data_IF_346643696301
#
_entry.id   IF_346643696301
#
_cell.length_a   1.000
_cell.length_b   1.000
_cell.length_c   1.000
_cell.angle_alpha   90.00
_cell.angle_beta   90.00
_cell.angle_gamma   90.00
#
_symmetry.space_group_name_H-M   'P 1'
#
loop_
_entity.id
_entity.type
_entity.pdbx_description
1 polymer ?
#
# COMPACT_ATOMS: atom_id res chain seq x y z
N UNK A 1 37.61 30.85 -32.17
CA UNK A 1 36.34 30.77 -32.10
C UNK A 1 35.87 29.10 -31.85
N UNK A 2 36.48 28.57 -32.74
CA UNK A 2 35.88 27.12 -32.47
C UNK A 2 36.18 26.27 -31.08
N UNK A 3 37.52 26.83 -30.66
CA UNK A 3 37.91 26.16 -28.87
C UNK A 3 37.33 26.96 -28.34
N UNK A 4 36.65 27.69 -27.76
CA UNK A 4 35.76 28.41 -26.59
C UNK A 4 34.42 27.80 -27.37
N UNK A 5 34.08 27.56 -27.92
CA UNK A 5 32.87 26.80 -28.15
C UNK A 5 32.24 25.30 -27.24
N UNK A 6 33.68 24.51 -27.53
CA UNK A 6 34.34 23.02 -27.18
C UNK A 6 34.45 23.24 -25.61
N UNK A 7 35.11 23.94 -24.85
CA UNK A 7 34.82 24.08 -23.85
C UNK A 7 34.10 24.46 -22.94
N UNK A 8 33.03 25.22 -23.67
CA UNK A 8 31.52 25.89 -22.64
C UNK A 8 30.88 24.30 -22.59
N UNK A 9 30.77 23.91 -23.94
CA UNK A 9 29.70 22.61 -24.11
C UNK A 9 30.34 21.18 -23.60
N UNK A 10 31.75 21.31 -23.06
CA UNK A 10 32.24 20.01 -21.75
C UNK A 10 31.77 20.54 -20.24
N UNK A 11 32.04 21.44 -20.06
CA UNK A 11 31.49 22.19 -19.05
C UNK A 11 30.08 22.26 -18.80
N UNK A 12 28.97 22.66 -19.30
CA UNK A 12 27.90 22.55 -19.10
C UNK A 12 27.33 20.93 -19.66
N UNK A 13 27.69 19.99 -19.99
CA UNK A 13 27.80 18.53 -20.03
C UNK A 13 28.25 17.99 -18.29
N UNK A 14 29.73 18.47 -17.92
CA UNK A 14 29.47 18.40 -16.69
C UNK A 14 29.24 18.64 -15.51
N UNK A 15 28.52 19.72 -15.67
CA UNK A 15 27.38 20.49 -14.55
C UNK A 15 26.28 20.01 -14.59
N UNK A 16 25.43 19.15 -15.85
CA UNK A 16 24.73 18.44 -15.87
C UNK A 16 24.58 17.28 -15.36
N UNK A 17 25.89 16.17 -15.31
CA UNK A 17 25.96 15.06 -14.83
C UNK A 17 26.59 15.20 -13.31
N UNK A 18 27.20 16.41 -12.93
CA UNK A 18 27.16 16.79 -11.95
C UNK A 18 25.58 16.55 -10.56
N UNK A 19 24.77 17.56 -11.60
CA UNK A 19 23.51 17.58 -10.91
C UNK A 19 22.87 16.61 -10.34
N UNK A 20 22.85 15.73 -11.88
CA UNK A 20 22.10 14.60 -11.96
C UNK A 20 22.55 13.34 -11.29
N UNK A 21 23.79 13.24 -10.86
CA UNK A 21 24.48 13.04 -9.91
C UNK A 21 23.91 13.02 -8.00
N UNK A 22 24.15 14.24 -8.22
CA UNK A 22 23.32 15.12 -6.90
C UNK A 22 22.07 14.45 -6.73
N UNK A 23 21.02 14.42 -7.74
CA UNK A 23 19.90 14.40 -7.61
C UNK A 23 19.37 12.56 -7.13
N UNK A 24 20.03 11.74 -8.19
CA UNK A 24 20.22 10.49 -7.38
C UNK A 24 20.43 10.32 -6.36
N UNK A 25 21.41 10.77 -5.53
CA UNK A 25 21.53 10.56 -3.81
C UNK A 25 20.92 11.57 -3.42
N UNK A 26 20.20 12.53 -3.37
CA UNK A 26 18.97 12.59 -2.62
C UNK A 26 17.71 12.18 -3.03
N UNK A 27 17.27 11.08 -4.01
CA UNK A 27 16.62 10.28 -4.51
C UNK A 27 16.71 9.04 -3.55
N UNK A 28 17.95 8.34 -3.38
CA UNK A 28 18.46 7.53 -2.91
C UNK A 28 18.20 7.65 -1.10
N UNK A 29 18.26 8.87 -0.62
CA UNK A 29 18.48 9.05 0.83
C UNK A 29 16.65 8.86 1.01
N UNK A 30 15.83 9.21 0.24
CA UNK A 30 14.41 9.79 0.47
C UNK A 30 13.93 8.12 0.84
N UNK A 31 14.19 7.68 -0.55
CA UNK A 31 13.91 6.26 -0.48
C UNK A 31 14.53 5.42 1.06
N UNK A 32 15.43 5.22 1.59
CA UNK A 32 15.56 4.98 2.48
C UNK A 32 15.03 5.60 3.68
N UNK A 33 15.38 6.37 3.81
CA UNK A 33 14.23 7.19 4.75
C UNK A 33 12.46 6.37 4.43
N UNK A 34 12.39 6.51 3.82
CA UNK A 34 10.53 6.16 3.44
C UNK A 34 10.55 4.41 3.67
N UNK A 35 11.64 3.86 3.69
CA UNK A 35 11.70 2.37 3.68
C UNK A 35 11.78 2.21 5.21
N UNK A 36 12.42 3.10 6.24
CA UNK A 36 12.28 2.82 7.46
C UNK A 36 10.81 3.31 8.28
N UNK A 37 9.52 3.91 7.18
CA UNK A 37 8.62 3.92 7.94
C UNK A 37 7.87 2.47 7.45
N UNK A 38 8.25 1.74 7.06
CA UNK A 38 7.92 0.52 6.53
C UNK A 38 7.94 -0.73 7.66
N UNK A 39 7.06 -1.04 8.39
CA UNK A 39 7.06 -1.99 9.26
C UNK A 39 8.61 -3.19 9.16
N UNK A 40 9.23 -3.37 9.69
CA UNK A 40 10.10 -4.50 9.44
C UNK A 40 9.62 -5.94 10.54
N UNK A 41 8.71 -5.85 11.11
CA UNK A 41 8.14 -7.09 11.49
C UNK A 41 6.50 -6.90 11.52
N UNK A 42 6.53 -8.03 11.76
CA UNK A 42 4.12 -7.88 11.43
C UNK A 42 4.33 -8.28 12.99
N UNK A 43 2.94 -7.75 13.76
CA UNK A 43 2.62 -8.05 15.17
C UNK A 43 2.23 -9.64 15.59
N UNK A 44 2.25 -10.22 16.10
CA UNK A 44 1.64 -11.41 16.62
C UNK A 44 0.46 -10.91 17.84
N UNK A 45 -0.37 -11.32 17.63
CA UNK A 45 -1.81 -11.08 18.69
C UNK A 45 -3.07 -11.58 18.00
N UNK A 46 -3.56 -11.62 18.87
CA UNK A 46 -5.41 -12.47 18.42
C UNK A 46 -5.28 -13.89 18.23
N UNK A 47 -3.84 -14.26 17.80
CA UNK A 47 -3.73 -15.60 17.17
C UNK A 47 -3.80 -15.35 15.45
N UNK A 48 -3.90 -14.08 15.13
CA UNK A 48 -3.32 -13.40 13.40
C UNK A 48 -2.06 -13.78 13.39
N UNK A 49 -1.64 -14.51 12.12
CA UNK A 49 -0.28 -14.69 11.60
C UNK A 49 -0.84 -13.97 9.83
N UNK A 50 1.05 -13.26 10.24
CA UNK A 50 0.71 -11.50 9.09
C UNK A 50 1.78 -11.80 8.34
N UNK A 51 1.63 -11.78 7.24
CA UNK A 51 3.07 -11.16 6.12
C UNK A 51 2.63 -9.96 5.73
N UNK A 52 3.61 -9.15 5.37
CA UNK A 52 3.57 -8.23 4.38
C UNK A 52 4.79 -7.71 3.65
N UNK A 53 4.70 -7.27 2.43
CA UNK A 53 5.83 -6.98 1.42
C UNK A 53 5.17 -6.13 0.61
N UNK A 54 6.05 -4.93 0.20
CA UNK A 54 6.53 -3.89 -0.64
C UNK A 54 7.74 -4.17 -2.13
N UNK A 55 6.74 -4.15 -3.30
CA UNK A 55 7.73 -4.46 -4.40
C UNK A 55 7.72 -2.67 -4.61
N UNK A 56 8.93 -2.13 -5.17
CA UNK A 56 8.57 -0.41 -5.21
C UNK A 56 9.22 -0.67 -7.09
N UNK A 57 7.99 -0.15 -7.69
CA UNK A 57 8.48 0.61 -9.22
C UNK A 57 9.73 1.52 -9.17
N UNK A 58 9.79 2.70 -8.67
CA UNK A 58 10.76 3.74 -8.41
C UNK A 58 11.45 3.48 -7.22
N UNK A 59 12.45 4.64 -7.63
CA UNK A 59 13.14 4.99 -5.98
C UNK A 59 12.25 5.48 -4.62
N UNK A 60 11.49 5.76 -5.09
CA UNK A 60 10.52 6.32 -4.11
C UNK A 60 9.05 6.30 -4.74
N UNK A 61 8.26 5.28 -3.67
CA UNK A 61 7.21 4.87 -3.77
C UNK A 61 5.90 5.40 -3.15
N UNK A 62 4.60 5.18 -3.81
CA UNK A 62 3.44 5.69 -3.44
C UNK A 62 2.89 4.66 -1.85
N UNK A 63 3.25 3.41 -2.65
CA UNK A 63 2.25 2.58 -1.19
C UNK A 63 3.16 2.53 -0.43
N UNK A 64 2.13 2.30 0.63
CA UNK A 64 2.16 1.78 2.49
C UNK A 64 1.43 1.07 2.94
N UNK A 65 2.01 0.26 4.21
CA UNK A 65 1.55 -0.55 5.04
C UNK A 65 2.19 -0.38 6.47
N UNK A 66 1.00 -0.29 7.52
CA UNK A 66 1.32 -0.61 8.55
C UNK A 66 0.37 -1.18 9.81
N UNK A 67 0.88 -1.44 10.97
CA UNK A 67 -0.06 -1.94 11.96
C UNK A 67 0.29 -1.36 13.16
N UNK A 68 -0.87 -1.02 13.69
CA UNK A 68 -0.87 -0.23 15.19
C UNK A 68 -1.59 -0.85 16.22
N UNK A 69 -1.34 -0.86 17.20
CA UNK A 69 -1.95 -1.62 18.32
C UNK A 69 -2.77 -0.45 19.06
N UNK A 70 -4.19 -1.66 19.25
CA UNK A 70 -4.73 -0.80 20.55
C UNK A 70 -4.63 -1.74 21.73
N UNK A 71 -5.45 -1.60 22.81
CA UNK A 71 -5.53 -2.16 23.91
C UNK A 71 -5.99 -3.29 23.41
N UNK A 72 -6.72 -4.09 22.96
CA UNK A 72 -7.65 -5.63 22.71
C UNK A 72 -7.25 -5.42 21.02
N UNK A 73 -7.39 -4.41 20.50
CA UNK A 73 -7.16 -4.23 18.62
C UNK A 73 -5.87 -4.04 18.08
N UNK A 74 -5.79 -4.86 16.63
CA UNK A 74 -4.76 -4.86 15.69
C UNK A 74 -5.44 -3.86 14.70
N UNK A 75 -4.60 -2.43 14.38
CA UNK A 75 -4.92 -2.08 12.94
C UNK A 75 -4.32 -2.58 11.87
N UNK A 76 -4.61 -2.53 10.55
CA UNK A 76 -3.81 -2.96 9.70
C UNK A 76 -4.13 -1.65 8.77
N UNK A 77 -2.96 -0.74 8.15
CA UNK A 77 -3.27 -0.07 7.20
C UNK A 77 -2.44 -0.16 5.96
N UNK A 78 -3.07 -0.26 4.73
CA UNK A 78 -3.02 -0.09 4.04
C UNK A 78 -3.35 0.67 2.65
N UNK A 79 -2.55 1.69 2.23
CA UNK A 79 -2.64 2.61 1.35
C UNK A 79 -1.43 2.87 -0.02
N UNK A 80 -1.99 3.50 -0.39
CA UNK A 80 -1.46 4.38 -2.28
C UNK A 80 -1.48 5.78 -2.29
N UNK A 81 0.02 6.37 -1.87
CA UNK A 81 -0.25 8.09 -2.41
C UNK A 81 -0.21 8.14 -3.88
N UNK A 82 -1.28 8.98 -4.61
CA UNK A 82 -1.05 9.73 -5.77
C UNK A 82 0.24 9.62 -6.44
N UNK A 83 0.91 9.12 -7.33
CA UNK A 83 1.89 9.39 -8.26
C UNK A 83 3.17 8.88 -7.70
N UNK A 84 4.24 9.37 -7.63
CA UNK A 84 5.60 8.56 -7.36
C UNK A 84 6.69 9.57 -7.45
N UNK A 85 7.83 9.63 -6.09
CA UNK A 85 8.86 10.17 -5.57
C UNK A 85 8.61 10.78 -4.46
N UNK A 86 9.42 11.96 -4.74
CA UNK A 86 9.33 12.57 -2.89
C UNK A 86 7.80 13.14 -2.75
N UNK A 87 7.16 13.87 -3.67
CA UNK A 87 5.40 14.48 -2.78
C UNK A 87 4.81 12.69 -2.43
N UNK A 88 4.94 11.51 -2.72
CA UNK A 88 4.40 10.26 -2.56
C UNK A 88 5.00 9.88 -1.71
N UNK A 89 6.05 9.88 -1.24
CA UNK A 89 7.26 9.48 0.35
C UNK A 89 6.60 10.93 1.31
N UNK A 90 6.67 11.99 0.82
CA UNK A 90 5.84 13.26 1.95
C UNK A 90 4.33 12.45 2.36
N UNK A 91 3.49 12.21 1.49
CA UNK A 91 2.39 11.91 1.83
C UNK A 91 2.56 10.57 2.75
N UNK A 92 3.15 9.85 2.54
CA UNK A 92 3.24 8.44 3.55
C UNK A 92 3.70 8.90 4.79
N UNK A 93 4.54 10.20 5.07
CA UNK A 93 5.20 10.37 6.14
C UNK A 93 3.82 11.10 6.64
N UNK A 94 3.30 11.68 6.27
CA UNK A 94 1.92 12.67 6.93
C UNK A 94 0.88 11.57 7.20
N UNK A 95 0.20 10.59 6.33
CA UNK A 95 -0.27 9.57 6.94
C UNK A 95 0.23 8.71 7.85
N UNK A 96 1.69 7.92 7.97
CA UNK A 96 1.93 7.37 9.29
C UNK A 96 1.60 8.93 10.37
N UNK A 97 1.88 9.68 10.55
CA UNK A 97 2.67 10.24 11.59
C UNK A 97 0.87 10.67 11.85
N UNK A 98 -0.06 11.12 11.11
CA UNK A 98 -1.83 11.26 11.29
C UNK A 98 -2.09 9.69 11.71
N UNK A 99 -1.12 8.47 11.19
CA UNK A 99 -2.18 7.19 12.21
C UNK A 99 -1.87 7.45 13.44
N UNK A 100 -0.08 8.07 13.97
CA UNK A 100 -0.20 7.93 15.08
C UNK A 100 -0.51 8.45 15.76
N UNK A 101 -1.18 9.58 15.60
CA UNK A 101 -1.31 10.80 16.44
C UNK A 101 -2.92 10.66 16.72
N UNK A 102 -3.70 9.55 15.83
CA UNK A 102 -5.18 9.11 16.28
C UNK A 102 -5.64 8.49 17.56
N UNK A 103 -6.59 8.88 18.26
CA UNK A 103 -6.73 8.23 19.44
C UNK A 103 -6.74 6.44 19.55
N UNK A 104 -6.28 5.92 20.32
CA UNK A 104 -6.59 4.60 19.83
C UNK A 104 -7.92 3.65 20.17
N UNK A 105 -8.35 3.15 19.72
CA UNK A 105 -9.64 2.38 19.81
C UNK A 105 -10.92 3.02 19.34
N UNK A 106 -10.60 3.38 18.32
CA UNK A 106 -11.81 4.67 17.61
C UNK A 106 -12.06 3.49 16.50
N UNK A 107 -13.43 3.63 16.18
CA UNK A 107 -13.59 2.78 14.46
C UNK A 107 -12.36 3.11 13.35
N UNK A 108 -12.12 2.63 12.14
CA UNK A 108 -11.37 2.88 11.25
C UNK A 108 -11.95 3.77 10.55
N UNK A 109 -12.96 4.26 10.08
CA UNK A 109 -13.75 5.61 9.55
C UNK A 109 -13.54 6.50 10.24
N UNK A 110 -13.51 7.13 11.28
CA UNK A 110 -13.41 7.99 12.51
C UNK A 110 -11.62 8.09 12.76
N UNK A 111 -10.51 7.09 12.01
CA UNK A 111 -9.13 7.36 11.93
C UNK A 111 -9.28 8.03 10.56
N UNK A 112 -9.83 7.30 9.33
CA UNK A 112 -10.09 8.01 7.80
C UNK A 112 -10.41 9.63 8.03
N UNK A 113 -11.60 9.83 8.80
CA UNK A 113 -11.98 11.23 8.86
C UNK A 113 -11.44 11.89 9.40
N UNK A 114 -10.53 11.51 10.17
CA UNK A 114 -9.68 12.28 10.87
C UNK A 114 -8.07 12.55 10.37
N UNK A 115 -7.80 11.71 9.21
CA UNK A 115 -6.62 11.21 8.12
C UNK A 115 -7.01 12.46 6.87
N UNK A 116 -8.28 12.64 6.86
CA UNK A 116 -8.76 13.26 5.55
C UNK A 116 -8.79 14.72 6.16
N UNK A 117 -9.22 15.33 7.29
CA UNK A 117 -8.94 16.79 7.83
C UNK A 117 -7.09 16.75 7.90
N UNK A 118 -6.55 16.20 8.32
CA UNK A 118 -5.39 16.66 8.45
C UNK A 118 -4.45 16.53 6.64
N UNK A 119 -4.58 15.89 5.91
CA UNK A 119 -4.15 15.92 4.57
C UNK A 119 -4.47 17.10 3.82
N UNK A 120 -6.04 17.16 4.18
CA UNK A 120 -7.00 18.72 3.75
C UNK A 120 -6.67 19.80 3.84
N UNK A 121 -5.71 19.66 5.24
CA UNK A 121 -5.26 21.07 6.02
C UNK A 121 -3.95 21.54 5.45
N UNK A 122 -3.07 20.55 4.84
CA UNK A 122 -1.66 20.23 4.35
C UNK A 122 -1.75 21.18 3.09
N UNK A 123 -3.00 20.90 2.82
CA UNK A 123 -3.13 21.00 0.98
C UNK A 123 -1.87 20.76 -0.04
N UNK A 124 -1.87 19.22 -0.30
CA UNK A 124 -0.43 19.04 -0.91
C UNK A 124 -1.65 19.17 -2.45
N UNK A 125 -2.12 19.95 -2.75
CA UNK A 125 -2.64 19.98 -4.38
C UNK A 125 -3.04 19.34 -4.64
N UNK A 126 -2.68 18.41 -5.76
CA UNK A 126 -3.82 16.88 -6.20
C UNK A 126 -3.04 16.03 -6.04
N UNK A 127 -2.48 15.66 -5.11
CA UNK A 127 -1.74 14.81 -3.66
C UNK A 127 -2.94 14.01 -3.34
N UNK A 128 -3.20 13.10 -3.23
CA UNK A 128 -4.05 11.96 -2.61
C UNK A 128 -3.84 10.57 -1.95
N UNK A 129 -4.33 10.30 -0.80
CA UNK A 129 -4.20 8.83 -0.45
C UNK A 129 -5.60 8.09 -0.53
N UNK A 130 -5.50 7.40 -1.16
CA UNK A 130 -6.12 6.17 -1.17
C UNK A 130 -5.13 5.09 0.18
N UNK A 131 -6.72 4.60 0.56
CA UNK A 131 -6.22 3.94 2.28
C UNK A 131 -7.59 2.98 2.16
N UNK A 132 -7.26 1.88 3.04
CA UNK A 132 -7.82 0.60 3.64
C UNK A 132 -7.27 0.29 5.04
N UNK A 133 -8.29 0.88 5.60
CA UNK A 133 -7.82 0.84 7.30
C UNK A 133 -8.88 -0.69 7.75
N UNK A 134 -8.49 -1.75 8.55
CA UNK A 134 -9.22 -2.48 9.03
C UNK A 134 -8.54 -2.59 10.02
N UNK A 135 -9.62 -2.79 11.54
CA UNK A 135 -9.11 -2.92 12.89
C UNK A 135 -9.94 -4.21 13.30
N UNK A 136 -8.78 -5.22 13.56
CA UNK A 136 -9.05 -6.69 13.95
C UNK A 136 -9.42 -5.98 15.72
N UNK A 137 -10.34 -6.77 16.03
CA UNK A 137 -11.02 -7.30 17.38
C UNK A 137 -11.77 -8.46 17.98
N UNK A 138 -11.33 -9.27 18.38
CA UNK A 138 -12.00 -10.52 19.12
C UNK A 138 -11.99 -11.37 17.99
N UNK A 139 -13.26 -11.64 17.23
CA UNK A 139 -13.55 -12.28 15.96
C UNK A 139 -14.06 -11.56 14.99
N UNK A 140 -14.11 -10.30 15.07
CA UNK A 140 -14.64 -9.52 14.19
C UNK A 140 -13.45 -8.85 13.57
N UNK A 141 -13.50 -8.27 11.78
CA UNK A 141 -12.54 -6.75 11.59
C UNK A 141 -14.06 -6.26 11.22
N UNK A 142 -13.44 -4.73 11.61
CA UNK A 142 -14.18 -3.29 11.35
C UNK A 142 -13.35 -2.69 10.10
N UNK A 143 -13.76 -2.93 9.22
CA UNK A 143 -13.23 -2.01 7.59
C UNK A 143 -13.84 -1.11 6.85
N UNK A 144 -12.89 -0.08 6.80
CA UNK A 144 -13.17 1.13 6.16
C UNK A 144 -12.19 1.24 4.98
N UNK A 145 -12.62 2.01 3.60
CA UNK A 145 -11.37 2.39 2.57
C UNK A 145 -12.09 3.53 1.83
N UNK A 146 -11.06 4.15 1.70
CA UNK A 146 -11.03 5.24 0.57
C UNK A 146 -10.18 5.27 -0.53
N UNK A 147 -11.02 4.66 -1.33
CA UNK A 147 -10.38 4.47 -3.10
C UNK A 147 -9.39 3.56 -3.20
N UNK A 148 -9.57 2.47 -2.20
CA UNK A 148 -8.65 1.45 -2.29
C UNK A 148 -8.87 -0.03 -3.28
N UNK A 149 -8.45 -0.90 -3.47
CA UNK A 149 -8.74 -1.96 -4.19
C UNK A 149 -9.68 -3.10 -3.08
N UNK A 150 -10.43 -4.08 -3.27
CA UNK A 150 -11.38 -4.50 -2.55
C UNK A 150 -10.17 -5.19 -1.63
N UNK A 151 -10.75 -5.57 -0.24
CA UNK A 151 -10.32 -6.70 0.70
C UNK A 151 -10.91 -8.15 0.35
N UNK A 152 -10.17 -8.81 0.05
CA UNK A 152 -10.18 -10.43 -0.19
C UNK A 152 -10.37 -10.80 0.98
N UNK A 153 -11.40 -11.42 1.26
CA UNK A 153 -11.72 -12.76 2.25
C UNK A 153 -11.88 -14.25 2.08
N UNK A 154 -10.99 -14.97 2.40
CA UNK A 154 -11.03 -16.25 1.69
C UNK A 154 -11.45 -16.71 3.48
N UNK A 155 -12.49 -17.94 2.85
CA UNK A 155 -13.54 -18.11 4.32
C UNK A 155 -12.96 -19.37 4.11
N UNK A 156 -12.00 -20.07 5.18
CA UNK A 156 -11.80 -21.40 5.27
C UNK A 156 -12.72 -22.57 5.39
N UNK A 157 -13.86 -22.02 5.43
CA UNK A 157 -15.00 -23.22 5.90
C UNK A 157 -15.51 -23.87 4.38
N UNK A 158 -15.58 -22.86 3.68
CA UNK A 158 -15.98 -23.44 1.80
C UNK A 158 -15.17 -23.30 0.88
N UNK A 159 -13.78 -22.35 1.23
CA UNK A 159 -12.85 -22.22 0.37
C UNK A 159 -12.82 -21.18 -0.81
N UNK A 160 -13.86 -20.11 -0.64
CA UNK A 160 -14.75 -19.45 -1.31
C UNK A 160 -14.08 -18.42 -1.06
N UNK A 161 -13.45 -16.86 -1.54
CA UNK A 161 -13.35 -15.98 -1.74
C UNK A 161 -14.28 -14.54 -1.77
N UNK A 162 -14.58 -13.96 -1.24
CA UNK A 162 -15.40 -12.49 -1.14
C UNK A 162 -14.37 -11.64 -0.98
N UNK A 163 -15.16 -10.61 -2.20
CA UNK A 163 -14.53 -9.10 -2.71
C UNK A 163 -15.22 -8.09 -2.32
N UNK A 164 -14.58 -7.19 -1.05
CA UNK A 164 -15.34 -6.21 -0.30
C UNK A 164 -14.79 -5.34 -0.78
N UNK A 165 -15.45 -4.62 -1.30
CA UNK A 165 -15.17 -3.28 -2.23
C UNK A 165 -15.76 -2.05 -1.13
N UNK A 166 -15.39 -1.42 -0.97
CA UNK A 166 -16.04 -0.06 -0.14
C UNK A 166 -15.94 1.15 -1.55
N UNK A 167 -16.60 1.73 -1.38
CA UNK A 167 -16.76 3.09 -2.17
C UNK A 167 -16.33 4.19 -1.72
N UNK A 168 -15.44 4.89 -1.71
CA UNK A 168 -15.14 6.35 -1.30
C UNK A 168 -13.95 7.10 -1.71
N UNK A 169 -13.67 8.48 -1.52
CA UNK A 169 -13.16 9.20 -2.29
C UNK A 169 -11.52 9.12 -1.80
N UNK A 170 -10.18 9.33 -1.77
CA UNK A 170 -9.35 9.42 -1.35
C UNK A 170 -9.29 10.21 -0.37
N UNK A 171 -8.62 9.81 0.67
CA UNK A 171 -8.17 11.23 1.43
C UNK A 171 -7.65 12.62 0.50
N UNK A 172 -7.82 13.55 1.81
CA UNK A 172 -7.76 14.80 1.24
C UNK A 172 -8.49 15.46 -0.33
N UNK A 173 -9.43 14.65 -0.91
CA UNK A 173 -10.54 15.38 -1.44
C UNK A 173 -11.53 15.97 -1.27
N UNK A 174 -12.27 15.66 -0.28
CA UNK A 174 -12.97 16.78 -0.07
C UNK A 174 -13.07 17.42 1.44
N UNK A 175 -13.29 18.31 2.27
CA UNK A 175 -13.40 18.45 3.11
C UNK A 175 -14.59 17.70 3.87
N UNK A 176 -14.61 16.85 5.02
CA UNK A 176 -15.75 16.69 5.50
C UNK A 176 -16.32 15.61 4.52
N UNK A 177 -15.39 14.65 3.62
CA UNK A 177 -15.56 13.28 3.76
C UNK A 177 -15.99 12.47 4.79
N UNK A 178 -16.60 11.24 4.36
CA UNK A 178 -17.52 10.20 5.41
C UNK A 178 -16.81 8.81 4.68
N UNK A 179 -16.63 8.20 5.31
CA UNK A 179 -16.21 6.79 5.49
C UNK A 179 -16.96 5.92 5.49
N UNK A 180 -17.55 4.87 4.76
CA UNK A 180 -18.22 3.52 5.23
C UNK A 180 -17.71 2.47 6.14
N UNK A 181 -18.33 1.73 6.96
CA UNK A 181 -17.85 1.07 8.37
C UNK A 181 -18.84 -0.05 7.81
N UNK A 182 -17.64 -1.05 7.74
CA UNK A 182 -18.56 -2.75 7.66
C UNK A 182 -17.48 -3.28 8.76
N UNK A 183 -18.77 -4.33 9.35
CA UNK A 183 -18.45 -5.36 10.44
C UNK A 183 -18.35 -6.57 9.52
N UNK A 184 -17.28 -7.22 9.63
CA UNK A 184 -16.89 -8.69 8.73
C UNK A 184 -16.68 -9.97 9.97
N UNK A 185 -17.52 -10.90 10.15
CA UNK A 185 -16.94 -12.10 11.39
C UNK A 185 -15.68 -12.52 10.68
N UNK A 186 -14.75 -13.24 11.43
CA UNK A 186 -14.04 -13.79 11.41
C UNK A 186 -13.66 -15.41 12.25
N UNK A 187 -13.89 -15.77 11.27
CA UNK A 187 -13.33 -17.47 11.26
C UNK A 187 -11.92 -18.34 11.76
N UNK A 188 -11.97 -19.13 12.64
CA UNK A 188 -10.80 -19.69 12.44
C UNK A 188 -10.00 -20.42 10.91
N UNK A 189 -9.07 -20.02 10.72
CA UNK A 189 -8.57 -20.36 8.97
C UNK A 189 -8.77 -19.52 8.23
N UNK A 190 -10.31 -18.29 8.13
CA UNK A 190 -9.92 -17.28 7.51
C UNK A 190 -8.64 -16.62 6.96
N UNK A 191 -8.68 -16.13 6.11
CA UNK A 191 -7.31 -15.04 5.29
C UNK A 191 -7.74 -13.53 4.53
N UNK A 192 -7.26 -12.86 5.18
CA UNK A 192 -7.91 -11.32 4.76
C UNK A 192 -6.73 -11.08 3.85
N UNK A 193 -6.77 -10.71 3.03
CA UNK A 193 -5.58 -9.78 1.41
C UNK A 193 -6.00 -8.48 0.92
N UNK A 194 -5.12 -7.50 1.60
CA UNK A 194 -5.44 -6.63 1.00
C UNK A 194 -3.78 -6.11 -0.10
N UNK A 195 -4.14 -5.68 -0.94
CA UNK A 195 -3.31 -5.35 -2.10
C UNK A 195 -3.56 -3.91 -2.61
N UNK A 196 -2.20 -3.25 -2.65
CA UNK A 196 -2.44 -2.11 -3.89
C UNK A 196 -2.85 -2.67 -5.49
N UNK A 197 -3.11 -1.18 -6.04
CA UNK A 197 -3.90 -1.42 -7.47
C UNK A 197 -2.18 -2.02 -8.47
N UNK A 198 -1.20 -1.51 -8.18
CA UNK A 198 -0.12 -2.24 -8.81
C UNK A 198 0.06 -3.67 -9.14
N UNK A 199 -0.36 -4.40 -8.09
CA UNK A 199 -0.92 -5.66 -8.62
C UNK A 199 -1.64 -6.21 -9.99
N UNK A 200 -3.24 -5.92 -9.74
CA UNK A 200 -3.88 -6.20 -10.71
C UNK A 200 -3.89 -5.10 -11.37
N UNK A 201 -3.25 -4.26 -11.73
CA UNK A 201 -3.10 -3.28 -13.12
C UNK A 201 -1.51 -3.32 -13.52
N UNK A 202 -1.03 -4.53 -13.05
CA UNK A 202 0.62 -4.60 -13.82
C UNK A 202 -0.10 -5.27 -15.54
N UNK A 203 1.28 -4.87 -16.37
CA UNK A 203 1.10 -4.93 -17.71
C UNK A 203 1.85 -5.33 -17.98
N UNK A 204 1.88 -6.39 -19.01
CA UNK A 204 2.67 -7.56 -19.84
C UNK A 204 3.08 -6.80 -20.91
N UNK A 205 4.22 -7.20 -21.61
CA UNK A 205 4.76 -6.83 -22.84
C UNK A 205 3.26 -6.64 -23.83
N UNK A 206 2.21 -7.18 -24.08
CA UNK A 206 1.36 -7.31 -24.63
C UNK A 206 0.07 -5.87 -24.45
N UNK A 207 0.69 -5.33 -24.07
CA UNK A 207 0.01 -4.11 -22.73
C UNK A 207 -1.29 -4.81 -21.89
N UNK A 208 -1.50 -6.25 -21.41
CA UNK A 208 -2.76 -6.55 -21.08
C UNK A 208 -2.19 -6.59 -19.75
N UNK A 209 -3.31 -5.65 -18.73
CA UNK A 209 -3.43 -6.23 -17.23
C UNK A 209 -3.49 -7.26 -16.76
N UNK A 210 -2.52 -7.75 -15.81
CA UNK A 210 -3.34 -8.76 -15.15
C UNK A 210 -4.67 -8.98 -14.54
N UNK A 211 -5.68 -8.59 -13.98
CA UNK A 211 -6.55 -8.08 -13.76
C UNK A 211 -7.18 -8.92 -12.51
N UNK A 212 -7.83 -8.14 -11.55
CA UNK A 212 -8.24 -8.56 -10.39
C UNK A 212 -9.31 -9.64 -10.41
N UNK A 213 -9.81 -10.52 -11.49
CA UNK A 213 -10.18 -12.20 -11.13
C UNK A 213 -8.39 -13.04 -10.74
N UNK A 214 -7.49 -12.51 -12.11
CA UNK A 214 -6.22 -13.68 -11.79
C UNK A 214 -6.21 -13.81 -10.15
N UNK A 215 -5.95 -12.15 -9.21
CA UNK A 215 -5.45 -11.90 -7.97
C UNK A 215 -6.62 -12.68 -7.16
N UNK A 216 -7.81 -12.97 -7.40
CA UNK A 216 -8.80 -13.39 -6.78
C UNK A 216 -8.59 -15.41 -7.21
N UNK A 217 -8.15 -15.54 -7.96
CA UNK A 217 -8.29 -17.29 -8.77
C UNK A 217 -6.76 -17.48 -7.86
N UNK A 218 -5.85 -16.64 -7.77
CA UNK A 218 -4.18 -17.39 -7.14
C UNK A 218 -4.74 -17.68 -5.35
N UNK A 219 -5.98 -16.17 -4.89
CA UNK A 219 -5.69 -16.07 -3.56
C UNK A 219 -6.92 -17.48 -3.02
N UNK A 220 -7.52 -17.69 -4.18
CA UNK A 220 -8.63 -19.04 -3.84
C UNK A 220 -7.98 -20.21 -3.59
N UNK A 221 -7.04 -20.27 -4.69
CA UNK A 221 -6.00 -21.22 -5.04
C UNK A 221 -5.23 -21.62 -3.67
N UNK A 222 -4.51 -20.63 -3.08
CA UNK A 222 -3.57 -20.60 -2.17
C UNK A 222 -4.45 -20.64 -0.74
N UNK A 223 -5.25 -20.28 -0.87
CA UNK A 223 -5.87 -19.60 0.66
C UNK A 223 -5.93 -20.64 2.16
N UNK A 224 -5.39 -22.08 1.94
CA UNK A 224 -4.94 -22.79 2.85
C UNK A 224 -3.76 -23.01 3.64
N UNK A 225 -3.11 -21.93 2.66
CA UNK A 225 -1.19 -22.31 2.92
C UNK A 225 -1.36 -20.99 3.89
N UNK A 226 -0.12 -20.68 4.44
CA UNK A 226 0.46 -19.70 5.36
C UNK A 226 0.50 -18.49 4.94
N UNK A 227 0.68 -17.79 5.71
CA UNK A 227 0.09 -15.93 4.94
C UNK A 227 1.27 -15.62 4.29
N UNK A 228 2.55 -16.53 4.37
CA UNK A 228 3.48 -16.09 3.95
C UNK A 228 3.92 -16.54 2.52
N UNK A 229 3.58 -17.73 2.69
CA UNK A 229 2.95 -18.65 1.33
C UNK A 229 2.29 -17.67 0.31
N UNK A 230 0.75 -17.47 1.01
CA UNK A 230 -0.07 -17.04 0.10
C UNK A 230 0.95 -15.26 -0.36
N UNK A 231 1.16 -15.15 0.44
CA UNK A 231 1.73 -12.91 -0.12
C UNK A 231 2.80 -13.72 -1.37
N UNK A 232 3.85 -14.64 -1.02
CA UNK A 232 4.73 -14.98 -1.70
C UNK A 232 4.20 -15.27 -3.62
N UNK A 233 2.70 -16.38 -3.00
CA UNK A 233 2.25 -16.58 -4.51
C UNK A 233 1.50 -15.65 -5.48
N UNK A 234 1.24 -14.41 -4.72
CA UNK A 234 0.63 -13.01 -5.46
C UNK A 234 1.94 -12.50 -5.97
N UNK A 235 3.03 -12.36 -5.33
CA UNK A 235 4.16 -12.00 -5.74
C UNK A 235 4.74 -12.30 -7.40
N UNK A 236 4.55 -13.94 -7.04
CA UNK A 236 5.20 -14.82 -7.99
C UNK A 236 4.23 -14.38 -9.15
N UNK A 237 2.96 -14.34 -9.51
CA UNK A 237 1.87 -14.42 -9.88
C UNK A 237 2.12 -12.93 -10.81
N UNK A 238 2.44 -11.76 -9.99
CA UNK A 238 2.74 -10.39 -10.41
C UNK A 238 4.00 -10.57 -11.75
N UNK A 239 5.23 -11.12 -10.47
CA UNK A 239 6.73 -11.14 -11.36
C UNK A 239 6.32 -11.97 -12.78
N UNK A 240 5.41 -13.02 -12.88
CA UNK A 240 5.51 -14.57 -13.59
C UNK A 240 4.45 -13.24 -15.40
N UNK A 241 3.47 -12.53 -14.98
CA UNK A 241 2.62 -11.38 -15.58
C UNK A 241 3.49 -10.69 -16.49
N UNK A 242 4.58 -10.26 -15.62
CA UNK A 242 5.35 -9.07 -16.41
C UNK A 242 6.46 -9.66 -16.51
N UNK A 243 6.87 -10.33 -17.45
CA UNK A 243 7.69 -11.63 -17.88
C UNK A 243 8.98 -10.64 -18.22
N UNK A 244 9.78 -10.19 -17.16
CA UNK A 244 11.05 -9.46 -17.14
C UNK A 244 11.01 -7.69 -17.28
N UNK A 245 9.65 -7.22 -17.54
CA UNK A 245 8.95 -6.04 -17.37
C UNK A 245 9.18 -5.15 -16.18
N UNK A 246 10.11 -3.87 -16.12
CA UNK A 246 9.60 -3.13 -14.74
C UNK A 246 8.14 -3.08 -14.72
N UNK A 247 7.62 -2.95 -13.49
CA UNK A 247 6.36 -2.51 -13.07
C UNK A 247 6.37 -1.04 -13.37
N UNK A 248 5.18 -0.26 -13.73
CA UNK A 248 4.82 0.92 -13.68
C UNK A 248 4.44 1.29 -12.13
N UNK A 249 4.35 0.42 -11.43
CA UNK A 249 3.78 1.05 -10.21
C UNK A 249 4.10 0.10 -8.79
N UNK A 250 4.21 0.60 -7.78
CA UNK A 250 4.69 -0.50 -6.45
C UNK A 250 3.17 -1.60 -6.38
N UNK A 251 4.00 -2.51 -5.81
CA UNK A 251 3.07 -3.67 -5.37
C UNK A 251 3.15 -4.01 -3.81
N UNK A 252 2.20 -3.78 -3.65
CA UNK A 252 1.76 -3.73 -1.85
C UNK A 252 0.88 -4.84 -1.68
N UNK A 253 1.16 -6.28 -0.66
CA UNK A 253 0.74 -7.22 -0.56
C UNK A 253 0.81 -7.48 1.21
N UNK A 254 -0.60 -7.81 1.58
CA UNK A 254 -0.48 -7.48 3.17
C UNK A 254 -1.18 -8.77 3.38
N UNK A 255 -1.01 -9.87 3.79
CA UNK A 255 -2.11 -11.11 4.08
C UNK A 255 -2.06 -11.00 5.80
N UNK A 256 -3.43 -11.10 6.59
CA UNK A 256 -3.89 -11.51 7.98
C UNK A 256 -4.79 -12.94 7.45
N UNK A 257 -3.80 -14.04 8.30
CA UNK A 257 -4.31 -15.44 8.77
C UNK A 257 -4.87 -15.87 10.38
N UNK A 258 -6.10 -15.93 10.23
CA UNK A 258 -6.63 -16.51 11.38
C UNK A 258 -6.03 -17.73 11.96
N UNK A 259 -4.91 -18.12 12.86
CA UNK A 259 -4.65 -19.47 13.56
C UNK A 259 -5.39 -20.00 14.18
N UNK A 260 -5.59 -19.33 15.22
CA UNK A 260 -6.65 -19.44 16.45
C UNK A 260 -7.64 -18.59 17.07
#
# INVERSE_FOLDING_TARGET
LAAFGTVRRHDSTQMKKMEEDRRAVELEEARAFQMKMIPKKTPSMLGLKISAGIKTATEVGGDYYDFFQGKKSLYVAVGDATGHGMTAGMMVSITKAGLYGTPQNIPPNEVSYILNRTIKAIDLGKNKMAISIARFWENKIELTSAAMPPLYHYKAETGEVDEILLEGLPLGSFKGETYSLVDIEIKKGDVFVFISDGLPEATNISDQMLGYKAVLDCIRTNGEHGAEEIKQSLFDLGLAWLDGIQNQDDITVVVVKKET
#
